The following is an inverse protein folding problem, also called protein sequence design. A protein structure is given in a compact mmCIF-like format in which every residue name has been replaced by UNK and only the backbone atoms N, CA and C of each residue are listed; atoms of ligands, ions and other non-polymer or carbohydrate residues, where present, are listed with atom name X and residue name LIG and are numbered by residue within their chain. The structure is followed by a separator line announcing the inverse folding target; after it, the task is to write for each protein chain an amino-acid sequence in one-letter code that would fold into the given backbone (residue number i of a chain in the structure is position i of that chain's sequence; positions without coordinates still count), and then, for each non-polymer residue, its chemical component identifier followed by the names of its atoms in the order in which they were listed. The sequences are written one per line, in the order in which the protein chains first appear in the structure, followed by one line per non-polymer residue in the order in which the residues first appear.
data_IF_262416621368
#
_entry.id   IF_262416621368
#
_cell.length_a   1.000
_cell.length_b   1.000
_cell.length_c   1.000
_cell.angle_alpha   90.00
_cell.angle_beta   90.00
_cell.angle_gamma   90.00
#
_symmetry.space_group_name_H-M   'P 1'
#
loop_
_entity.id
_entity.type
_entity.pdbx_description
1 polymer ?
#
# COMPACT_ATOMS: atom_id res chain seq x y z
N UNK A 1 24.35 13.62 36.95
CA UNK A 1 23.63 13.76 35.96
C UNK A 1 23.39 13.10 34.49
N UNK A 2 22.54 11.78 35.05
CA UNK A 2 21.99 10.98 33.17
C UNK A 2 20.43 11.28 32.63
N UNK A 3 20.58 12.26 31.38
CA UNK A 3 19.89 12.09 31.07
C UNK A 3 19.15 11.23 30.30
N UNK A 4 18.22 10.71 30.64
CA UNK A 4 17.21 9.87 29.93
C UNK A 4 16.57 9.97 28.44
N UNK A 5 17.21 9.95 27.79
CA UNK A 5 17.18 9.69 26.22
C UNK A 5 15.66 8.86 26.11
N UNK A 6 14.70 10.45 26.10
CA UNK A 6 13.47 9.84 25.75
C UNK A 6 13.44 9.04 24.43
N UNK A 7 12.75 7.47 24.66
CA UNK A 7 12.10 7.11 23.34
C UNK A 7 11.13 7.83 22.73
N UNK A 8 11.75 7.98 21.50
CA UNK A 8 10.42 8.37 20.27
C UNK A 8 9.55 6.99 20.37
N UNK A 9 8.68 6.83 20.80
CA UNK A 9 7.50 5.91 20.80
C UNK A 9 6.91 5.54 18.88
N UNK A 10 7.66 5.05 18.78
CA UNK A 10 7.54 4.77 16.74
C UNK A 10 5.57 4.90 17.20
N UNK A 11 5.43 5.37 16.07
CA UNK A 11 3.60 5.42 15.90
C UNK A 11 3.27 4.31 15.77
N UNK A 12 2.32 3.79 16.54
CA UNK A 12 1.82 1.93 16.43
C UNK A 12 0.97 2.58 14.79
N UNK A 13 1.23 1.60 14.29
CA UNK A 13 0.39 1.65 12.86
C UNK A 13 -0.75 1.09 13.24
N UNK A 14 -1.64 2.15 13.67
CA UNK A 14 -2.81 2.08 13.72
C UNK A 14 -3.56 1.96 12.35
N UNK A 15 -3.90 1.05 11.62
CA UNK A 15 -4.40 0.81 10.52
C UNK A 15 -5.94 1.36 10.96
N UNK A 16 -6.19 2.49 10.45
CA UNK A 16 -7.76 2.24 10.36
C UNK A 16 -8.73 1.06 10.53
N UNK A 17 -9.45 0.76 11.60
CA UNK A 17 -10.14 -0.46 11.42
C UNK A 17 -11.26 0.00 10.75
N UNK A 18 -12.01 1.08 10.56
CA UNK A 18 -13.00 1.47 9.89
C UNK A 18 -13.41 1.49 8.23
N UNK A 19 -12.35 0.87 7.74
CA UNK A 19 -12.41 0.29 6.08
C UNK A 19 -11.78 -0.78 5.83
N UNK A 20 -11.60 -1.88 6.82
CA UNK A 20 -10.73 -2.95 6.56
C UNK A 20 -11.06 -4.34 7.54
N UNK A 21 -11.93 -4.41 7.03
CA UNK A 21 -12.56 -5.98 7.97
C UNK A 21 -11.34 -7.01 8.07
N UNK A 22 -9.95 -6.59 7.46
CA UNK A 22 -9.13 -8.10 7.29
C UNK A 22 -8.25 -7.84 8.79
N UNK A 23 -7.64 -8.44 9.24
CA UNK A 23 -6.57 -8.81 10.62
C UNK A 23 -5.36 -8.68 9.30
N UNK A 24 -4.67 -8.02 9.05
CA UNK A 24 -3.38 -8.06 8.58
C UNK A 24 -2.18 -8.53 9.99
N UNK A 25 -1.49 -10.14 9.33
CA UNK A 25 -0.88 -10.63 10.36
C UNK A 25 0.65 -9.72 10.30
N UNK A 26 1.14 -9.63 11.39
CA UNK A 26 2.84 -9.31 11.50
C UNK A 26 3.92 -9.88 10.69
N UNK A 27 4.37 -8.80 10.16
CA UNK A 27 5.65 -10.50 9.51
C UNK A 27 7.35 -9.41 10.23
N UNK A 28 8.00 -10.02 9.86
CA UNK A 28 9.84 -9.41 9.67
C UNK A 28 9.63 -8.25 9.02
N UNK A 29 10.25 -6.83 8.97
CA UNK A 29 10.09 -5.78 8.39
C UNK A 29 11.14 -6.51 6.90
N UNK A 30 10.18 -5.77 6.21
CA UNK A 30 11.37 -6.33 4.47
C UNK A 30 10.63 -5.06 3.32
N UNK A 31 11.48 -4.74 2.69
CA UNK A 31 11.35 -3.79 1.73
C UNK A 31 10.48 -4.27 1.12
N UNK A 32 9.68 -3.38 0.18
CA UNK A 32 8.80 -3.58 -0.99
C UNK A 32 9.78 -3.72 -2.40
N UNK A 33 9.51 -4.58 -2.82
CA UNK A 33 9.79 -5.05 -4.25
C UNK A 33 9.98 -3.81 -5.34
N UNK A 34 10.95 -4.16 -6.34
CA UNK A 34 10.74 -3.24 -7.42
C UNK A 34 9.72 -2.63 -8.04
N UNK A 35 8.82 -3.92 -8.10
CA UNK A 35 7.61 -4.07 -8.84
C UNK A 35 6.56 -3.04 -7.74
N UNK A 36 6.63 -3.44 -6.18
CA UNK A 36 5.92 -3.01 -5.46
C UNK A 36 6.05 -1.56 -5.37
N UNK A 37 7.60 -1.35 -5.55
CA UNK A 37 7.63 0.45 -5.49
C UNK A 37 7.57 1.20 -6.39
N UNK A 38 7.07 0.51 -7.53
CA UNK A 38 7.03 1.23 -9.05
C UNK A 38 5.18 1.22 -9.14
N UNK A 39 4.74 0.26 -8.68
CA UNK A 39 3.01 0.28 -8.13
C UNK A 39 3.11 1.62 -7.27
N UNK A 40 3.77 1.95 -6.25
CA UNK A 40 3.36 2.75 -5.18
C UNK A 40 3.80 4.35 -6.20
N UNK A 41 4.71 4.31 -6.82
CA UNK A 41 5.11 5.61 -7.29
C UNK A 41 3.95 5.79 -8.90
N UNK A 42 3.87 5.07 -9.76
CA UNK A 42 2.40 5.16 -10.23
C UNK A 42 1.18 5.50 -9.71
N UNK A 43 1.01 4.94 -8.92
CA UNK A 43 -0.16 5.44 -7.91
C UNK A 43 -0.37 7.03 -7.85
N UNK A 44 0.83 7.19 -6.74
CA UNK A 44 1.15 8.34 -6.09
C UNK A 44 1.02 9.57 -7.24
N UNK A 45 2.14 9.29 -8.01
CA UNK A 45 2.32 10.04 -9.22
C UNK A 45 1.09 10.99 -10.32
N UNK A 46 -0.05 10.37 -9.97
CA UNK A 46 -1.23 10.50 -10.98
C UNK A 46 -1.50 11.82 -10.10
N UNK A 47 -0.90 12.17 -8.63
CA UNK A 47 -1.94 13.21 -8.13
C UNK A 47 -1.01 14.50 -7.54
N UNK A 48 -1.66 15.79 -8.30
CA UNK A 48 -0.89 16.83 -7.86
C UNK A 48 -0.04 16.86 -6.95
N UNK A 49 -0.82 17.13 -5.70
CA UNK A 49 -0.47 16.50 -4.25
C UNK A 49 1.18 16.61 -3.95
N UNK A 50 1.22 15.26 -4.78
CA UNK A 50 2.60 14.31 -4.45
C UNK A 50 3.93 14.92 -5.88
N UNK A 51 3.26 16.07 -6.44
CA UNK A 51 4.21 16.46 -7.86
C UNK A 51 5.93 16.53 -6.67
N UNK A 52 6.87 16.01 -7.15
CA UNK A 52 8.33 16.22 -6.91
C UNK A 52 8.22 15.68 -5.62
N UNK A 53 7.29 14.95 -4.96
CA UNK A 53 7.79 13.93 -3.68
C UNK A 53 8.45 13.31 -4.10
N UNK A 54 9.71 13.23 -2.99
CA UNK A 54 10.53 12.02 -3.25
C UNK A 54 10.17 10.76 -2.13
N UNK A 55 9.72 9.67 -2.64
CA UNK A 55 9.07 8.26 -1.89
C UNK A 55 9.83 8.18 -1.54
N UNK A 56 10.32 7.43 -0.54
CA UNK A 56 11.43 6.31 0.35
C UNK A 56 11.15 5.32 0.16
N UNK A 57 12.32 4.35 0.32
CA UNK A 57 12.53 3.19 0.08
C UNK A 57 10.69 2.61 1.36
N UNK A 58 9.75 1.94 0.67
CA UNK A 58 8.70 1.49 1.99
C UNK A 58 9.15 -0.02 2.41
N UNK A 59 8.52 -0.40 3.45
CA UNK A 59 8.92 -1.30 4.14
C UNK A 59 7.29 -2.36 4.51
N UNK A 60 7.25 -3.39 4.11
CA UNK A 60 5.62 -4.07 4.44
C UNK A 60 6.43 -4.43 6.02
N UNK A 61 5.21 -4.42 7.11
CA UNK A 61 5.73 -4.78 8.32
C UNK A 61 3.92 -5.63 8.67
N UNK A 62 3.45 -6.13 8.24
CA UNK A 62 2.11 -6.71 8.50
C UNK A 62 1.78 -7.47 6.35
N UNK A 63 1.41 -8.55 6.61
CA UNK A 63 0.60 -9.37 5.16
C UNK A 63 -0.92 -9.64 5.70
N UNK A 64 -1.83 -9.81 4.36
CA UNK A 64 -2.90 -10.51 4.70
C UNK A 64 -2.60 -11.91 4.29
N UNK A 65 -3.45 -12.86 5.38
CA UNK A 65 -3.27 -14.45 5.37
C UNK A 65 -4.05 -15.01 4.84
N UNK A 66 -5.01 -14.47 3.92
CA UNK A 66 -6.18 -15.13 3.47
C UNK A 66 -5.94 -16.20 2.28
N UNK A 67 -4.83 -15.71 1.81
CA UNK A 67 -3.44 -16.36 0.28
C UNK A 67 -4.73 -15.67 -1.03
N UNK A 68 -5.88 -15.31 -1.18
CA UNK A 68 -6.41 -14.86 -2.54
C UNK A 68 -6.09 -13.03 -2.41
N UNK A 69 -5.29 -12.53 -1.42
CA UNK A 69 -5.07 -11.20 -2.26
C UNK A 69 -2.78 -11.07 -1.46
N UNK A 70 -2.66 -10.33 -1.97
CA UNK A 70 -1.40 -10.14 -1.64
C UNK A 70 -1.25 -8.24 -0.99
N UNK A 71 -2.38 -7.95 0.04
CA UNK A 71 -2.74 -6.89 0.73
C UNK A 71 -1.35 -6.83 1.52
N UNK A 72 -0.45 -5.79 1.92
CA UNK A 72 0.73 -5.40 2.66
C UNK A 72 0.48 -4.19 3.76
N UNK A 73 0.44 -4.35 5.01
CA UNK A 73 0.52 -3.11 6.08
C UNK A 73 1.99 -2.41 5.86
N UNK A 74 1.98 -1.07 5.90
CA UNK A 74 3.27 -0.90 5.40
C UNK A 74 3.70 0.00 6.94
N UNK A 75 5.17 0.19 7.06
CA UNK A 75 5.70 1.41 7.58
C UNK A 75 4.91 2.69 7.18
N UNK A 76 4.61 3.50 8.29
CA UNK A 76 3.68 4.80 8.19
C UNK A 76 5.15 5.44 7.59
N UNK A 77 4.20 5.90 7.00
CA UNK A 77 5.48 7.03 5.67
C UNK A 77 4.62 8.36 5.86
N UNK A 78 4.69 9.29 6.27
CA UNK A 78 4.02 10.58 6.31
C UNK A 78 4.29 11.23 4.60
N UNK A 79 2.82 11.46 4.19
CA UNK A 79 2.61 11.83 2.70
C UNK A 79 2.41 13.61 3.18
N UNK A 80 3.09 14.37 2.79
CA UNK A 80 2.86 15.92 2.40
C UNK A 80 1.78 16.32 1.29
N UNK A 81 0.86 17.11 2.12
CA UNK A 81 -0.08 17.75 1.94
C UNK A 81 -1.77 16.92 2.23
N UNK A 82 -1.46 16.26 2.63
CA UNK A 82 -2.35 14.95 3.34
C UNK A 82 -3.26 15.44 4.39
N UNK A 83 -2.95 16.71 5.10
CA UNK A 83 -3.45 17.47 6.71
C UNK A 83 -3.80 16.11 7.61
N UNK A 84 -3.62 15.25 7.56
CA UNK A 84 -4.12 14.16 8.87
C UNK A 84 -5.55 13.14 7.51
N UNK A 85 -5.60 13.66 6.82
CA UNK A 85 -6.55 12.97 5.69
C UNK A 85 -6.54 11.03 5.96
N UNK A 86 -7.50 10.80 5.63
CA UNK A 86 -7.32 9.20 5.45
C UNK A 86 -8.46 8.16 4.41
N UNK A 87 -7.97 7.25 3.42
CA UNK A 87 -8.80 6.63 3.10
C UNK A 87 -7.96 6.19 1.69
N UNK A 88 -8.95 6.04 0.23
CA UNK A 88 -7.65 5.72 -0.61
C UNK A 88 -7.17 6.37 -1.36
N UNK A 89 -6.01 6.24 -1.50
CA UNK A 89 -5.21 7.65 -2.33
C UNK A 89 -4.96 7.50 -3.57
N UNK A 90 -5.58 6.11 -4.48
CA UNK A 90 -5.77 5.87 -5.78
C UNK A 90 -4.70 4.56 -6.01
N UNK A 91 -5.14 3.65 -6.92
CA UNK A 91 -4.79 2.73 -7.55
C UNK A 91 -4.49 2.26 -9.23
N UNK A 92 -4.16 1.18 -9.62
CA UNK A 92 -3.62 0.17 -10.61
C UNK A 92 -4.77 -0.42 -11.23
N UNK A 93 -5.13 -0.18 -11.92
CA UNK A 93 -5.99 -1.50 -12.85
C UNK A 93 -5.25 -2.27 -13.71
N UNK A 94 -4.56 -3.59 -13.43
CA UNK A 94 -3.86 -4.19 -14.52
C UNK A 94 -4.73 -5.28 -14.87
N UNK A 95 -4.87 -5.03 -16.24
CA UNK A 95 -5.76 -6.10 -16.84
C UNK A 95 -5.01 -7.52 -17.05
N UNK A 96 -5.19 -8.49 -17.00
CA UNK A 96 -3.91 -9.71 -17.51
C UNK A 96 -4.80 -10.50 -18.73
N UNK A 97 -3.89 -11.25 -18.99
CA UNK A 97 -4.81 -12.03 -20.40
C UNK A 97 -5.32 -13.14 -19.89
N UNK A 98 -5.20 -14.02 -19.27
CA UNK A 98 -5.61 -14.83 -19.00
C UNK A 98 -6.97 -14.94 -17.73
N UNK A 99 -6.37 -14.27 -16.97
CA UNK A 99 -7.38 -14.31 -15.02
C UNK A 99 -8.30 -12.78 -14.53
N UNK A 100 -8.18 -12.07 -15.61
CA UNK A 100 -9.11 -10.84 -15.09
C UNK A 100 -8.47 -9.69 -14.09
N UNK A 101 -9.30 -9.08 -13.90
CA UNK A 101 -7.72 -7.51 -13.55
C UNK A 101 -7.25 -7.68 -11.94
N UNK A 102 -6.26 -7.18 -12.08
CA UNK A 102 -5.51 -6.81 -10.95
C UNK A 102 -6.12 -5.66 -10.57
N UNK A 103 -6.17 -5.36 -8.90
CA UNK A 103 -6.47 -4.05 -8.63
C UNK A 103 -5.49 -4.16 -7.57
N UNK A 104 -4.70 -2.59 -7.58
CA UNK A 104 -3.57 -2.33 -6.59
C UNK A 104 -4.10 -0.91 -5.82
N UNK A 105 -4.39 -1.05 -4.64
CA UNK A 105 -5.00 0.12 -4.29
C UNK A 105 -3.92 0.86 -3.13
N UNK A 106 -3.89 2.02 -3.20
CA UNK A 106 -2.99 2.73 -2.06
C UNK A 106 -3.98 3.03 -0.94
N UNK A 107 -3.72 2.97 0.55
CA UNK A 107 -4.34 3.78 1.32
C UNK A 107 -3.76 4.36 2.32
N UNK A 108 -4.32 5.33 3.10
CA UNK A 108 -3.75 6.43 4.11
C UNK A 108 -4.41 6.52 5.36
N UNK A 109 -3.61 6.42 6.53
CA UNK A 109 -4.39 6.85 7.28
C UNK A 109 -3.85 7.96 8.50
N UNK A 110 -4.64 9.05 8.51
CA UNK A 110 -4.11 10.08 9.18
C UNK A 110 -2.62 10.86 8.45
N UNK A 111 -2.62 10.95 7.49
CA UNK A 111 -1.77 11.47 7.13
C UNK A 111 -0.35 10.50 6.30
N UNK A 112 -0.71 8.94 6.52
CA UNK A 112 0.56 8.26 6.69
C UNK A 112 0.05 7.55 5.40
N UNK A 113 0.98 7.25 4.43
CA UNK A 113 0.83 6.01 3.91
C UNK A 113 0.82 4.87 4.46
N UNK A 114 -0.30 3.64 4.51
CA UNK A 114 -0.15 2.88 5.50
C UNK A 114 -0.42 1.11 5.03
N UNK A 115 -1.14 1.57 3.74
CA UNK A 115 -1.39 0.08 3.01
C UNK A 115 -1.59 0.11 1.65
N UNK A 116 -0.48 -1.15 1.08
CA UNK A 116 -1.49 -1.53 -0.05
C UNK A 116 -2.12 -2.73 -0.89
N UNK A 117 -3.29 -2.64 -0.92
CA UNK A 117 -3.95 -3.91 -1.25
C UNK A 117 -3.96 -4.10 -2.82
N UNK A 118 -3.74 -5.11 -3.01
CA UNK A 118 -3.32 -6.54 -4.68
C UNK A 118 -4.27 -7.10 -4.00
N UNK A 119 -5.46 -6.95 -4.97
CA UNK A 119 -7.00 -7.79 -5.39
C UNK A 119 -6.84 -8.06 -6.27
N UNK A 120 -7.12 -9.61 -6.72
CA UNK A 120 -7.85 -10.25 -7.66
C UNK A 120 -9.25 -11.21 -7.28
N UNK A 121 -9.86 -10.33 -8.60
CA UNK A 121 -11.56 -10.13 -8.26
C UNK A 121 -12.18 -12.28 -8.48
N UNK A 122 -11.06 -12.69 -9.92
CA UNK A 122 -11.48 -14.01 -10.02
C UNK A 122 -11.15 -15.41 -9.83
N UNK A 123 -10.31 -15.31 -9.31
CA UNK A 123 -9.67 -16.61 -9.24
C UNK A 123 -9.72 -17.18 -7.29
N UNK A 124 -9.51 -18.35 -7.18
CA UNK A 124 -9.06 -19.10 -6.29
C UNK A 124 -8.03 -19.07 -5.47
N UNK A 125 -7.74 -19.13 -4.74
CA UNK A 125 -6.73 -19.45 -3.32
C UNK A 125 -5.35 -20.54 -4.40
N UNK A 126 -4.08 -20.55 -4.54
CA UNK A 126 -3.66 -18.78 -4.12
C UNK A 126 -3.13 -18.09 -5.26
N UNK A 127 -3.50 -17.16 -4.20
CA UNK A 127 -3.22 -15.68 -5.36
C UNK A 127 -2.00 -15.96 -6.37
N UNK A 128 -1.82 -15.67 -7.33
CA UNK A 128 -0.82 -16.19 -8.56
C UNK A 128 0.51 -15.28 -7.99
N UNK A 129 1.23 -16.74 -8.91
CA UNK A 129 2.85 -15.81 -8.33
C UNK A 129 3.46 -15.25 -9.88
N UNK A 130 2.78 -14.95 -10.67
CA UNK A 130 2.87 -14.01 -11.97
C UNK A 130 1.67 -14.02 -12.67
N UNK A 131 1.43 -13.20 -13.70
CA UNK A 131 0.64 -12.91 -14.59
C UNK A 131 1.56 -12.04 -16.02
N UNK A 132 0.32 -12.30 -16.96
CA UNK A 132 0.73 -11.53 -18.35
C UNK A 132 0.01 -10.22 -18.45
N UNK A 133 0.53 -9.31 -18.28
CA UNK A 133 -0.50 -7.62 -17.98
C UNK A 133 -0.67 -7.51 -20.16
N UNK A 134 -1.72 -7.25 -20.01
CA UNK A 134 -2.31 -6.96 -21.54
C UNK A 134 -2.11 -5.10 -21.27
N UNK A 135 -2.84 -4.56 -19.92
CA UNK A 135 -2.64 -3.18 -20.39
C UNK A 135 -2.85 -2.35 -18.86
N UNK A 136 -2.33 -1.46 -18.18
CA UNK A 136 -2.96 -0.76 -17.01
C UNK A 136 -3.02 0.16 -17.11
N UNK A 137 -4.07 0.88 -16.05
CA UNK A 137 -4.71 2.20 -15.90
C UNK A 137 -4.60 2.34 -14.53
N UNK A 138 -3.88 3.73 -14.33
CA UNK A 138 -4.08 3.77 -13.35
C UNK A 138 -4.91 5.32 -12.95
N UNK A 139 -5.49 4.86 -11.72
CA UNK A 139 -6.86 5.77 -11.52
C UNK A 139 -6.95 7.32 -11.63
N UNK A 140 -7.60 7.70 -12.87
CA UNK A 140 -7.28 9.27 -12.64
C UNK A 140 -8.22 9.77 -11.89
N UNK A 141 -7.98 9.90 -10.20
CA UNK A 141 -8.65 10.67 -9.41
C UNK A 141 -7.80 12.22 -9.65
N UNK A 142 -9.11 12.72 -9.75
CA UNK A 142 -8.99 14.49 -9.83
C UNK A 142 -8.53 15.26 -8.92
#
# INVERSE_FOLDING_TARGET
MWQFRKKTKQPKVLLNRAHIFRELMPIQKQPLSEEEMGWVRQSLSSRKDFVGFHLPQLFAVAKCPCGTCRTLGLEPVELPNLNGKSGHLGGITIETKDHGPIEILLHANQGFLVEMEVIWFYFPKPFPKSWVEVSRTVDPLH
#
